data_IF_065635963918
#
_entry.id   IF_065635963918
#
_cell.length_a   1.000
_cell.length_b   1.000
_cell.length_c   1.000
_cell.angle_alpha   90.00
_cell.angle_beta   90.00
_cell.angle_gamma   90.00
#
_symmetry.space_group_name_H-M   'P 1'
#
loop_
_entity.id
_entity.type
_entity.pdbx_description
1 polymer ?
#
# COMPACT_ATOMS: atom_id res chain seq x y z
N UNK A 1 21.59 4.59 -0.71
CA UNK A 1 20.41 4.49 -1.12
C UNK A 1 19.09 5.41 -0.57
N UNK A 2 19.03 6.29 -1.07
CA UNK A 2 18.00 7.32 -0.17
C UNK A 2 17.67 8.44 -1.19
N UNK A 3 17.25 7.80 -2.46
CA UNK A 3 16.97 9.19 -3.51
C UNK A 3 16.09 8.60 -4.21
N UNK A 4 15.93 7.23 -4.45
CA UNK A 4 14.55 6.77 -5.19
C UNK A 4 13.73 7.27 -4.68
N UNK A 5 13.41 6.83 -3.28
CA UNK A 5 12.32 7.17 -2.36
C UNK A 5 11.57 9.01 -2.51
N UNK A 6 12.68 9.59 -2.29
CA UNK A 6 11.71 11.26 -2.15
C UNK A 6 11.51 11.47 -3.90
N UNK A 7 11.84 10.82 -4.75
CA UNK A 7 10.96 11.29 -5.77
C UNK A 7 9.75 10.55 -6.16
N UNK A 8 9.66 9.51 -6.13
CA UNK A 8 8.53 8.40 -6.04
C UNK A 8 7.85 8.65 -5.27
N UNK A 9 8.11 8.80 -3.74
CA UNK A 9 7.06 9.68 -2.73
C UNK A 9 6.38 10.51 -3.44
N UNK A 10 7.08 11.65 -3.56
CA UNK A 10 6.57 12.84 -3.99
C UNK A 10 5.54 13.04 -5.07
N UNK A 11 6.20 12.63 -6.23
CA UNK A 11 5.04 11.66 -7.33
C UNK A 11 3.68 11.09 -6.95
N UNK A 12 3.98 9.76 -6.28
CA UNK A 12 3.15 9.22 -6.01
C UNK A 12 1.69 9.90 -5.02
N UNK A 13 2.62 10.82 -4.33
CA UNK A 13 1.30 11.62 -3.37
C UNK A 13 1.07 12.94 -3.95
N UNK A 14 1.22 13.31 -5.20
CA UNK A 14 0.56 14.02 -5.67
C UNK A 14 -0.21 13.63 -6.51
N UNK A 15 0.01 12.19 -7.54
CA UNK A 15 -0.83 11.74 -8.00
C UNK A 15 -2.30 11.25 -6.83
N UNK A 16 -2.15 10.60 -5.94
CA UNK A 16 -2.94 10.44 -4.98
C UNK A 16 -3.69 11.88 -4.06
N UNK A 17 -3.13 13.09 -4.44
CA UNK A 17 -4.02 13.98 -4.15
C UNK A 17 -4.81 14.86 -5.40
N UNK A 18 -4.23 14.19 -6.22
CA UNK A 18 -4.82 15.04 -7.56
C UNK A 18 -5.81 13.95 -8.39
N UNK A 19 -5.77 12.64 -7.98
CA UNK A 19 -6.67 11.06 -8.56
C UNK A 19 -6.74 10.12 -7.33
N UNK A 20 -7.13 10.88 -6.45
CA UNK A 20 -7.24 10.25 -5.13
C UNK A 20 -8.64 8.70 -5.33
N UNK A 21 -8.58 8.52 -6.30
CA UNK A 21 -10.20 8.33 -6.96
C UNK A 21 -9.98 6.68 -7.55
N UNK A 22 -8.29 6.68 -8.12
CA UNK A 22 -7.62 5.49 -9.04
C UNK A 22 -6.82 4.73 -7.92
N UNK A 23 -6.98 3.39 -8.09
CA UNK A 23 -6.35 2.46 -7.62
C UNK A 23 -4.35 2.57 -7.65
N UNK A 24 -4.71 3.11 -8.95
CA UNK A 24 -2.83 3.00 -9.16
C UNK A 24 -2.00 3.64 -8.65
N UNK A 25 -2.40 5.18 -8.74
CA UNK A 25 -1.38 5.71 -7.55
C UNK A 25 -1.23 5.74 -6.17
N UNK A 26 -2.61 4.77 -5.34
CA UNK A 26 -2.38 4.12 -4.35
C UNK A 26 -1.27 3.11 -3.70
N UNK A 27 -1.66 2.49 -4.65
CA UNK A 27 -0.49 1.13 -5.43
C UNK A 27 0.74 1.22 -5.27
N UNK A 28 0.91 2.27 -6.26
CA UNK A 28 2.46 2.54 -6.25
C UNK A 28 2.95 3.52 -5.12
N UNK A 29 2.75 4.18 -4.46
CA UNK A 29 2.70 4.67 -3.11
C UNK A 29 2.72 3.65 -1.81
N UNK A 30 2.42 2.35 -2.26
CA UNK A 30 2.18 1.59 -1.15
C UNK A 30 3.70 0.76 -1.36
N UNK A 31 3.91 0.18 -2.81
CA UNK A 31 5.31 -0.31 -3.22
C UNK A 31 6.46 0.98 -3.11
N UNK A 32 6.33 2.01 -3.15
CA UNK A 32 7.44 2.86 -2.15
C UNK A 32 7.23 3.19 -0.94
N UNK A 33 6.35 2.63 -0.31
CA UNK A 33 7.03 2.55 0.99
C UNK A 33 6.91 0.92 1.74
N UNK A 34 6.80 0.15 0.66
CA UNK A 34 7.29 -1.58 0.95
C UNK A 34 8.59 -1.36 1.18
N UNK A 35 9.04 -0.65 0.06
CA UNK A 35 10.75 -0.90 0.11
C UNK A 35 11.30 -0.22 1.30
N UNK A 36 10.87 0.74 1.90
CA UNK A 36 11.46 1.41 2.67
C UNK A 36 11.31 0.65 4.76
N UNK A 37 12.45 0.42 5.10
CA UNK A 37 12.37 -0.13 6.09
C UNK A 37 12.05 0.73 7.23
N UNK A 38 10.33 -0.16 8.28
CA UNK A 38 10.02 0.65 9.02
C UNK A 38 8.62 0.98 8.31
N UNK A 39 8.48 1.50 7.44
CA UNK A 39 7.20 1.95 6.65
C UNK A 39 6.05 0.62 5.80
N UNK A 40 6.19 -0.15 6.41
CA UNK A 40 5.30 -1.34 6.41
C UNK A 40 3.87 -1.08 6.74
N UNK A 41 3.81 -0.56 7.82
CA UNK A 41 2.35 -0.10 7.99
C UNK A 41 1.63 1.22 6.83
N UNK A 42 2.25 1.64 6.49
CA UNK A 42 2.16 2.75 5.18
C UNK A 42 1.58 2.22 4.06
N UNK A 43 2.83 1.14 3.82
CA UNK A 43 2.39 0.21 2.26
C UNK A 43 1.23 -0.15 2.44
N UNK A 44 0.72 -0.88 3.81
CA UNK A 44 -0.93 -1.84 3.79
C UNK A 44 -1.34 -0.45 3.99
N UNK A 45 -1.70 0.26 4.27
CA UNK A 45 -2.66 1.61 4.10
C UNK A 45 -2.97 1.81 2.81
N UNK A 46 -1.76 1.46 1.97
CA UNK A 46 -1.99 2.44 0.51
C UNK A 46 -2.57 1.45 -0.07
N UNK A 47 -2.14 0.07 -0.10
CA UNK A 47 -2.66 -1.39 -0.95
C UNK A 47 -4.13 -1.26 -0.40
N UNK A 48 -4.28 -1.29 0.88
CA UNK A 48 -5.79 -1.60 1.36
C UNK A 48 -6.82 -0.40 0.50
N UNK A 49 -6.52 1.16 0.42
CA UNK A 49 -7.09 2.00 -0.07
C UNK A 49 -7.18 1.49 -1.66
N UNK A 50 -5.88 1.13 -2.37
CA UNK A 50 -5.96 0.62 -3.96
C UNK A 50 -7.45 -0.80 -4.20
N UNK A 51 -7.33 -1.09 -3.03
CA UNK A 51 -8.09 -2.42 -3.30
C UNK A 51 -10.01 -1.90 -2.57
N UNK A 52 -9.66 -1.22 -2.01
CA UNK A 52 -11.23 -0.07 -1.45
C UNK A 52 -11.95 0.41 -3.11
N UNK A 53 -10.97 0.75 -3.95
CA UNK A 53 -11.19 1.39 -5.40
C UNK A 53 -11.19 0.31 -6.01
N UNK A 54 -10.46 -0.42 -6.31
CA UNK A 54 -10.48 -1.33 -7.60
C UNK A 54 -10.16 -3.02 -7.04
N UNK A 55 -11.46 -3.78 -5.92
CA UNK A 55 -10.85 -4.52 -5.38
C UNK A 55 -10.81 -5.98 -6.00
N UNK A 56 -10.60 -5.87 -7.50
CA UNK A 56 -10.33 -6.95 -8.63
C UNK A 56 -9.26 -6.71 -9.11
N UNK A 57 -7.96 -6.30 -8.20
CA UNK A 57 -6.44 -6.40 -9.04
C UNK A 57 -5.93 -7.21 -8.14
N UNK A 58 -5.22 -8.07 -9.00
CA UNK A 58 -4.59 -9.44 -8.18
C UNK A 58 -3.32 -9.44 -7.41
N UNK A 59 -2.29 -7.66 -8.23
CA UNK A 59 -1.30 -7.60 -7.89
C UNK A 59 -1.06 -6.93 -6.64
N UNK A 60 -1.93 -6.26 -5.91
CA UNK A 60 -1.93 -5.93 -4.62
C UNK A 60 -2.19 -6.50 -3.90
N UNK A 61 -3.00 -7.77 -3.90
CA UNK A 61 -3.05 -8.92 -2.69
C UNK A 61 -1.76 -9.30 -2.62
N UNK A 62 -1.08 -9.68 -4.02
CA UNK A 62 0.46 -10.49 -3.86
C UNK A 62 1.32 -9.04 -2.77
N UNK A 63 1.39 -7.97 -2.66
CA UNK A 63 2.05 -6.76 -2.49
C UNK A 63 1.50 -6.51 -0.77
N UNK A 64 0.41 -6.62 -0.91
CA UNK A 64 -0.25 -6.65 0.45
C UNK A 64 0.45 -7.73 1.47
N UNK A 65 0.34 -9.21 0.94
CA UNK A 65 0.84 -10.25 1.50
C UNK A 65 2.41 -10.14 1.84
N UNK A 66 2.81 -9.87 0.79
CA UNK A 66 4.43 -9.65 0.74
C UNK A 66 4.50 -8.74 2.18
N UNK A 67 3.61 -7.10 2.35
CA UNK A 67 3.75 -6.66 3.41
C UNK A 67 3.85 -6.96 4.45
N UNK A 68 2.92 -7.39 4.54
CA UNK A 68 2.07 -8.27 5.66
C UNK A 68 3.16 -9.26 6.70
N UNK A 69 3.51 -10.00 5.84
CA UNK A 69 4.90 -11.00 5.85
C UNK A 69 6.02 -10.32 6.33
N UNK A 70 6.53 -9.28 5.65
CA UNK A 70 7.42 -8.73 6.02
C UNK A 70 7.67 -7.70 7.51
N UNK A 71 6.71 -6.98 7.45
CA UNK A 71 6.19 -6.22 8.97
C UNK A 71 6.35 -7.24 10.09
N UNK A 72 6.19 -8.29 10.04
CA UNK A 72 6.18 -9.64 11.10
C UNK A 72 4.47 -9.39 12.34
N UNK A 73 4.15 -8.09 11.53
CA UNK A 73 2.67 -8.04 11.75
C UNK A 73 1.72 -8.30 11.37
N UNK A 74 1.89 -10.16 10.92
CA UNK A 74 0.81 -11.24 10.41
C UNK A 74 -0.36 -11.55 11.37
N UNK A 75 -0.14 -10.93 12.73
CA UNK A 75 -1.18 -11.21 13.18
C UNK A 75 -2.42 -10.01 13.47
N UNK A 76 -1.65 -8.96 12.89
CA UNK A 76 -2.73 -7.10 12.94
C UNK A 76 -3.25 -7.61 11.58
N UNK A 77 -2.47 -7.83 10.31
CA UNK A 77 -2.88 -8.19 9.32
C UNK A 77 -4.23 -8.77 9.03
N UNK A 78 -3.96 -10.05 9.84
CA UNK A 78 -5.37 -11.17 10.11
C UNK A 78 -6.74 -10.58 10.36
N UNK A 79 -6.31 -9.35 11.48
CA UNK A 79 -7.57 -8.26 12.27
C UNK A 79 -8.46 -7.49 11.55
N UNK A 80 -7.27 -6.78 10.37
CA UNK A 80 -7.83 -6.01 9.40
C UNK A 80 -8.70 -6.19 8.33
N UNK A 81 -8.00 -7.68 7.64
CA UNK A 81 -8.37 -7.98 6.60
C UNK A 81 -10.03 -9.17 6.85
N UNK A 82 -10.10 -9.09 8.43
CA UNK A 82 -10.93 -9.82 8.47
C UNK A 82 -12.49 -8.97 9.33
N UNK A 83 -12.00 -7.62 9.03
CA UNK A 83 -13.37 -7.11 9.17
C UNK A 83 -13.51 -6.91 7.68
N UNK A 84 -15.03 -7.35 7.18
CA UNK A 84 -15.59 -7.38 6.42
C UNK A 84 -16.72 -5.63 6.60
N UNK A 85 -16.37 -4.74 5.22
CA UNK A 85 -16.58 -3.80 5.23
C UNK A 85 -18.20 -3.94 5.42
N UNK A 86 -18.87 -3.47 6.51
CA UNK A 86 -20.19 -3.82 7.03
C UNK A 86 -20.71 -2.12 6.44
#
# INVERSE_FOLDING_TARGET
RGMIWRGDFILWNDAVKKSGAKARPHYNLGAAYHDEKGLLPEAIKNYEKALTIHPHYPSIYNDLGDALRDSGMLQRAIAHIRQPFI
#
